data_IF_247503088083
#
_entry.id   IF_247503088083
#
_cell.length_a   1.000
_cell.length_b   1.000
_cell.length_c   1.000
_cell.angle_alpha   90.00
_cell.angle_beta   90.00
_cell.angle_gamma   90.00
#
_symmetry.space_group_name_H-M   'P 1'
#
loop_
_entity.id
_entity.type
_entity.pdbx_description
1 polymer ?
#
# COMPACT_ATOMS: atom_id res chain seq x y z
N UNK A 1 30.22 35.95 60.73
CA UNK A 1 28.83 36.29 59.70
C UNK A 1 29.17 35.81 58.63
N UNK A 2 30.19 35.17 58.17
CA UNK A 2 30.59 34.11 56.70
C UNK A 2 29.61 33.04 56.46
N UNK A 3 28.96 32.61 57.21
CA UNK A 3 28.01 31.02 56.83
C UNK A 3 26.25 31.47 55.99
N UNK A 4 25.80 33.06 56.03
CA UNK A 4 24.75 33.02 55.50
C UNK A 4 24.40 33.51 54.24
N UNK A 5 26.31 33.89 53.70
CA UNK A 5 26.03 34.12 51.85
C UNK A 5 26.28 32.81 51.53
N UNK A 6 27.15 31.98 52.41
CA UNK A 6 27.01 30.97 51.22
C UNK A 6 25.55 29.86 51.00
N UNK A 7 24.66 29.97 52.07
CA UNK A 7 23.82 29.68 51.96
C UNK A 7 22.82 30.00 50.77
N UNK A 8 23.09 31.39 50.76
CA UNK A 8 22.00 32.03 49.45
C UNK A 8 22.95 31.48 48.17
N UNK A 9 24.12 31.58 48.09
CA UNK A 9 24.62 31.47 46.33
C UNK A 9 24.48 30.03 46.24
N UNK A 10 24.63 29.01 47.36
CA UNK A 10 24.70 27.66 46.90
C UNK A 10 22.24 27.01 46.62
N UNK A 11 22.08 27.99 47.33
CA UNK A 11 20.40 28.03 46.58
C UNK A 11 19.80 28.62 45.04
N UNK A 12 20.58 29.76 44.73
CA UNK A 12 20.52 30.10 43.31
C UNK A 12 20.95 29.27 42.51
N UNK A 13 22.47 28.92 42.96
CA UNK A 13 22.66 27.15 42.02
C UNK A 13 21.88 26.58 42.23
N UNK A 14 21.41 25.98 43.11
CA UNK A 14 20.55 25.07 42.66
C UNK A 14 18.97 25.17 41.88
N UNK A 15 18.37 26.44 42.15
CA UNK A 15 17.32 26.75 41.52
C UNK A 15 17.54 26.92 39.66
N UNK A 16 18.92 27.17 39.49
CA UNK A 16 19.53 27.45 38.03
C UNK A 16 19.49 25.99 37.61
N UNK A 17 20.20 24.73 38.42
CA UNK A 17 20.28 23.79 37.87
C UNK A 17 18.76 22.66 37.53
N UNK A 18 17.72 23.48 38.26
CA UNK A 18 16.67 22.87 38.44
C UNK A 18 15.68 23.50 36.85
N UNK A 19 15.91 24.76 37.28
CA UNK A 19 15.43 25.13 35.96
C UNK A 19 15.89 24.61 34.44
N UNK A 20 17.05 24.41 34.77
CA UNK A 20 17.85 24.24 33.29
C UNK A 20 17.44 22.58 32.76
N UNK A 21 17.13 21.83 34.07
CA UNK A 21 17.09 20.15 33.97
C UNK A 21 15.60 20.23 32.89
N UNK A 22 14.54 20.89 34.17
CA UNK A 22 13.07 21.56 33.83
C UNK A 22 12.97 21.35 31.57
N UNK A 23 13.88 22.55 31.76
CA UNK A 23 13.55 23.01 30.24
C UNK A 23 14.37 22.00 29.17
N UNK A 24 15.54 21.41 29.70
CA UNK A 24 15.83 19.85 28.76
C UNK A 24 14.78 18.79 28.50
N UNK A 25 14.26 18.35 29.93
CA UNK A 25 13.09 17.33 29.65
C UNK A 25 12.17 18.20 28.87
N UNK A 26 11.47 19.25 29.23
CA UNK A 26 10.87 19.96 28.40
C UNK A 26 11.45 19.71 26.55
N UNK A 27 12.37 19.71 26.43
CA UNK A 27 12.91 19.91 24.95
C UNK A 27 12.80 18.65 24.67
N UNK A 28 13.48 17.68 25.38
CA UNK A 28 13.48 16.04 24.83
C UNK A 28 11.80 15.59 24.18
N UNK A 29 10.88 15.80 25.14
CA UNK A 29 9.52 15.57 25.17
C UNK A 29 8.72 16.22 24.09
N UNK A 30 8.99 17.78 23.91
CA UNK A 30 9.04 18.25 22.36
C UNK A 30 9.26 17.45 20.88
N UNK A 31 11.14 16.95 21.48
CA UNK A 31 11.13 16.31 20.06
C UNK A 31 10.92 14.93 19.92
N UNK A 32 10.43 14.30 20.96
CA UNK A 32 10.03 12.67 20.95
C UNK A 32 8.75 12.95 19.95
N UNK A 33 7.68 13.77 20.46
CA UNK A 33 6.39 13.72 20.16
C UNK A 33 6.26 14.55 18.45
N UNK A 34 7.84 15.17 18.05
CA UNK A 34 7.61 15.67 16.77
C UNK A 34 7.89 14.52 15.90
N UNK A 35 9.09 13.92 16.44
CA UNK A 35 9.43 12.88 15.49
C UNK A 35 9.10 11.91 15.56
N UNK A 36 7.92 11.35 16.33
CA UNK A 36 6.66 10.34 16.48
C UNK A 36 5.45 10.80 14.63
N UNK A 37 5.04 12.28 15.23
CA UNK A 37 4.15 13.06 13.87
C UNK A 37 4.93 12.97 12.59
N UNK A 38 5.78 13.13 12.62
CA UNK A 38 6.79 13.01 11.34
C UNK A 38 6.88 11.59 10.79
N UNK A 39 7.24 10.54 11.61
CA UNK A 39 7.12 8.87 10.99
C UNK A 39 5.83 8.66 10.32
N UNK A 40 4.33 8.75 11.46
CA UNK A 40 3.17 8.76 11.03
C UNK A 40 3.05 9.18 9.85
N UNK A 41 3.11 11.07 9.09
CA UNK A 41 2.46 11.19 8.44
C UNK A 41 3.45 10.71 7.10
N UNK A 42 4.53 10.40 7.36
CA UNK A 42 5.53 9.81 6.11
C UNK A 42 5.08 8.30 6.00
N UNK A 43 4.62 7.30 6.78
CA UNK A 43 4.06 6.44 6.52
C UNK A 43 2.52 6.10 5.35
N UNK A 44 1.88 7.20 6.43
CA UNK A 44 0.51 7.70 5.62
C UNK A 44 0.59 8.38 4.38
N UNK A 45 1.47 8.96 3.91
CA UNK A 45 1.79 9.54 2.35
C UNK A 45 1.87 8.76 1.35
N UNK A 46 2.93 7.96 2.30
CA UNK A 46 3.54 6.47 1.14
C UNK A 46 2.41 5.80 0.83
N UNK A 47 1.89 5.14 1.65
CA UNK A 47 0.25 4.23 1.52
C UNK A 47 -0.62 4.86 0.58
N UNK A 48 -0.93 6.87 0.81
CA UNK A 48 -1.71 6.97 0.07
C UNK A 48 -1.62 6.99 -1.42
N UNK A 49 -0.58 7.28 -1.77
CA UNK A 49 0.71 6.80 -2.85
C UNK A 49 0.71 5.82 -3.97
N UNK A 50 0.71 4.52 -2.66
CA UNK A 50 0.50 3.38 -2.97
C UNK A 50 -0.76 3.42 -3.35
N UNK A 51 -1.96 3.32 -2.90
CA UNK A 51 -3.06 3.03 -3.15
C UNK A 51 -3.86 3.93 -4.62
N UNK A 52 -3.16 5.15 -4.81
CA UNK A 52 -3.16 6.05 -5.84
C UNK A 52 -2.64 5.42 -7.32
N UNK A 53 -1.60 4.60 -7.00
CA UNK A 53 -0.88 3.90 -7.99
C UNK A 53 -2.30 2.87 -8.44
N UNK A 54 -2.43 1.81 -7.32
CA UNK A 54 -3.40 0.70 -7.94
C UNK A 54 -4.21 1.31 -8.26
N UNK A 55 -5.23 2.26 -8.06
CA UNK A 55 -6.66 2.94 -8.55
C UNK A 55 -6.31 3.29 -9.95
N UNK A 56 -4.92 3.79 -10.14
CA UNK A 56 -4.56 4.69 -11.54
C UNK A 56 -4.57 3.53 -12.47
N UNK A 57 -3.97 2.75 -12.12
CA UNK A 57 -3.96 1.44 -13.02
C UNK A 57 -5.05 0.55 -13.06
N UNK A 58 -5.85 0.19 -12.44
CA UNK A 58 -6.97 -0.12 -12.75
C UNK A 58 -7.86 0.31 -13.47
N UNK A 59 -7.25 1.60 -13.55
CA UNK A 59 -8.49 2.73 -14.26
C UNK A 59 -8.15 2.84 -15.45
N UNK A 60 -7.02 2.07 -15.80
CA UNK A 60 -5.97 2.21 -17.46
C UNK A 60 -6.67 1.59 -18.57
N UNK A 61 -6.55 1.52 -19.57
CA UNK A 61 -7.26 0.90 -20.52
C UNK A 61 -7.29 -0.75 -20.66
N UNK A 62 -6.06 -0.63 -20.37
CA UNK A 62 -5.43 -2.43 -20.19
C UNK A 62 -6.00 -2.88 -19.57
N UNK A 63 -6.41 -2.32 -18.25
CA UNK A 63 -7.16 -3.05 -16.94
C UNK A 63 -8.65 -2.92 -16.90
N UNK A 64 -9.42 -1.53 -17.39
CA UNK A 64 -10.24 -1.04 -16.94
C UNK A 64 -11.50 -1.72 -17.90
N UNK A 65 -12.90 -2.42 -17.48
CA UNK A 65 -14.02 -3.03 -18.13
C UNK A 65 -14.71 -1.78 -17.96
N UNK A 66 -14.91 -1.48 -19.28
CA UNK A 66 -15.66 -0.63 -19.93
C UNK A 66 -16.13 0.62 -19.28
N UNK A 67 -14.98 1.12 -18.69
CA UNK A 67 -14.95 2.79 -18.30
C UNK A 67 -15.30 2.50 -16.56
N UNK A 68 -15.82 1.85 -16.19
CA UNK A 68 -16.43 1.30 -15.15
C UNK A 68 -15.07 1.54 -13.91
N UNK A 69 -15.70 2.74 -12.75
CA UNK A 69 -14.63 2.93 -12.24
C UNK A 69 -13.98 1.62 -10.93
N UNK A 70 -13.19 1.51 -10.71
CA UNK A 70 -12.31 0.51 -9.80
C UNK A 70 -13.02 -1.33 -10.80
N UNK A 71 -13.91 -1.02 -11.98
CA UNK A 71 -13.48 -1.92 -12.52
C UNK A 71 -12.55 -2.45 -13.45
N UNK A 72 -11.83 -3.61 -12.87
CA UNK A 72 -11.03 -4.80 -13.77
C UNK A 72 -11.22 -5.43 -14.61
N UNK A 73 -11.14 -5.88 -15.79
CA UNK A 73 -11.41 -7.18 -17.22
C UNK A 73 -10.43 -8.09 -16.70
N UNK A 74 -11.18 -9.20 -15.99
CA UNK A 74 -10.59 -9.75 -16.27
C UNK A 74 -10.27 -11.04 -17.01
N UNK A 75 -11.27 -11.18 -18.39
CA UNK A 75 -10.38 -11.81 -19.40
C UNK A 75 -9.06 -10.75 -19.93
N UNK A 76 -9.25 -9.32 -19.98
CA UNK A 76 -7.98 -8.53 -20.62
C UNK A 76 -6.49 -9.08 -19.66
N UNK A 77 -6.75 -9.22 -18.05
CA UNK A 77 -5.92 -9.88 -17.44
C UNK A 77 -5.08 -11.40 -17.71
N UNK A 78 -6.09 -11.93 -18.10
CA UNK A 78 -6.07 -13.47 -18.73
C UNK A 78 -5.10 -13.35 -19.64
N UNK A 79 -5.38 -12.53 -20.45
CA UNK A 79 -4.40 -12.32 -21.84
C UNK A 79 -3.56 -11.43 -21.84
N UNK A 80 -3.20 -10.35 -20.86
CA UNK A 80 -1.67 -9.97 -20.41
C UNK A 80 -0.92 -10.94 -19.84
N UNK A 81 -1.07 -11.73 -19.06
CA UNK A 81 -0.52 -12.92 -18.28
C UNK A 81 0.39 -13.47 -19.66
N UNK A 82 -0.28 -13.91 -20.51
CA UNK A 82 0.74 -14.95 -22.09
C UNK A 82 1.74 -13.53 -22.78
N UNK A 83 1.59 -12.05 -22.24
CA UNK A 83 2.52 -11.38 -23.03
C UNK A 83 3.46 -11.06 -21.91
N UNK A 84 5.24 -11.43 -22.42
CA UNK A 84 6.38 -10.81 -21.33
C UNK A 84 6.12 -9.75 -21.41
N UNK A 85 6.36 -8.94 -22.78
CA UNK A 85 7.14 -7.68 -23.08
C UNK A 85 6.13 -6.88 -22.18
N UNK A 86 5.03 -7.14 -21.43
CA UNK A 86 4.25 -6.27 -20.30
C UNK A 86 4.89 -5.46 -19.02
N UNK A 87 5.78 -6.86 -18.74
CA UNK A 87 6.47 -6.92 -17.37
C UNK A 87 7.28 -5.86 -17.02
N UNK A 88 7.70 -5.36 -18.07
CA UNK A 88 8.60 -4.11 -17.36
C UNK A 88 7.86 -2.75 -18.11
N UNK A 89 6.63 -2.76 -18.80
CA UNK A 89 6.04 -1.48 -19.40
C UNK A 89 5.42 -0.73 -17.95
N UNK A 90 5.25 -1.34 -16.98
CA UNK A 90 4.42 0.26 -16.18
C UNK A 90 5.67 0.17 -14.87
N UNK A 91 6.99 -0.62 -14.86
CA UNK A 91 7.96 -0.01 -13.87
C UNK A 91 7.69 -0.72 -12.64
N UNK A 92 7.56 -1.21 -12.32
CA UNK A 92 6.96 -2.06 -10.97
C UNK A 92 7.28 -3.82 -10.82
N UNK A 93 7.65 -4.00 -9.90
CA UNK A 93 7.74 -5.80 -9.83
C UNK A 93 6.78 -6.85 -9.71
N UNK A 94 5.47 -6.15 -9.44
CA UNK A 94 4.56 -7.18 -9.59
C UNK A 94 3.33 -6.87 -9.91
N UNK A 95 2.29 -7.83 -10.28
CA UNK A 95 0.77 -7.89 -10.36
C UNK A 95 0.17 -8.71 -10.04
N UNK A 96 -0.64 -8.76 -8.81
CA UNK A 96 -1.67 -9.81 -8.70
C UNK A 96 -2.90 -9.17 -8.69
N UNK A 97 -4.01 -10.49 -8.73
CA UNK A 97 -5.32 -9.65 -8.60
C UNK A 97 -5.77 -11.40 -7.79
N UNK A 98 -6.56 -11.17 -6.26
CA UNK A 98 -6.96 -11.82 -5.98
C UNK A 98 -8.34 -11.67 -5.81
N UNK A 99 -9.57 -12.89 -5.92
CA UNK A 99 -10.70 -13.18 -6.04
C UNK A 99 -11.19 -13.47 -4.69
N UNK A 100 -12.23 -12.65 -3.51
CA UNK A 100 -12.45 -12.75 -2.44
C UNK A 100 -13.51 -12.81 -2.42
N UNK A 101 -14.57 -12.85 -3.38
CA UNK A 101 -16.07 -13.77 -3.50
C UNK A 101 -16.56 -13.34 -4.74
N UNK A 102 -16.96 -14.68 -4.86
CA UNK A 102 -17.08 -15.70 -4.54
C UNK A 102 -16.50 -16.69 -4.28
N UNK A 103 -16.33 -17.54 -2.71
CA UNK A 103 -14.95 -17.97 -2.87
C UNK A 103 -14.92 -19.12 -3.81
N UNK A 104 -13.46 -19.57 -4.46
CA UNK A 104 -12.94 -20.34 -5.11
C UNK A 104 -11.73 -21.24 -5.08
N UNK A 105 -11.62 -22.37 -5.16
CA UNK A 105 -10.40 -22.87 -4.60
C UNK A 105 -9.24 -22.14 -4.71
N UNK A 106 -8.05 -22.35 -3.77
CA UNK A 106 -7.06 -21.39 -3.90
C UNK A 106 -6.44 -21.93 -4.80
N UNK A 107 -6.33 -21.32 -5.75
CA UNK A 107 -5.33 -21.93 -7.12
C UNK A 107 -5.56 -20.96 -7.82
N UNK A 108 -3.91 -20.74 -8.37
CA UNK A 108 -3.77 -19.85 -9.71
C UNK A 108 -4.03 -20.10 -10.95
N UNK A 109 -4.96 -18.98 -11.23
CA UNK A 109 -5.32 -19.06 -12.61
C UNK A 109 -4.92 -19.15 -13.99
N UNK A 110 -4.97 -20.39 -14.62
CA UNK A 110 -4.91 -20.49 -15.80
C UNK A 110 -5.60 -20.95 -17.25
N UNK A 111 -5.11 -21.06 -18.29
CA UNK A 111 -6.08 -21.79 -19.17
C UNK A 111 -7.02 -22.61 -19.00
N UNK A 112 -6.65 -23.42 -18.59
CA UNK A 112 -7.50 -24.54 -17.86
C UNK A 112 -8.46 -24.34 -17.22
N UNK A 113 -8.37 -23.38 -15.81
CA UNK A 113 -9.37 -23.30 -14.63
C UNK A 113 -9.40 -22.12 -14.37
N UNK A 114 -9.69 -21.23 -15.29
CA UNK A 114 -10.60 -20.10 -15.77
C UNK A 114 -11.85 -20.23 -16.13
N UNK A 115 -12.93 -19.84 -15.40
CA UNK A 115 -12.34 -18.50 -14.65
C UNK A 115 -12.58 -19.22 -13.00
N UNK A 116 -12.91 -20.27 -12.61
CA UNK A 116 -13.20 -21.06 -11.54
C UNK A 116 -11.42 -20.96 -10.72
N UNK A 117 -10.94 -19.94 -10.15
CA UNK A 117 -9.62 -20.40 -10.00
C UNK A 117 -9.75 -18.28 -8.94
N UNK A 118 -8.51 -18.57 -7.87
CA UNK A 118 -8.66 -17.37 -7.45
C UNK A 118 -7.50 -16.87 -7.45
N UNK A 119 -6.13 -16.63 -7.94
CA UNK A 119 -5.10 -15.90 -7.83
C UNK A 119 -4.53 -15.74 -9.46
N UNK A 120 -4.84 -14.25 -9.95
CA UNK A 120 -4.10 -14.08 -11.43
C UNK A 120 -3.46 -13.53 -11.01
N UNK A 121 -1.89 -14.12 -11.18
CA UNK A 121 -0.91 -13.39 -11.04
C UNK A 121 -0.37 -12.85 -12.89
N UNK A 122 0.12 -11.66 -12.94
CA UNK A 122 0.00 -11.19 -14.43
C UNK A 122 1.80 -11.44 -14.37
N UNK A 123 2.57 -10.98 -13.57
CA UNK A 123 4.26 -11.02 -13.37
C UNK A 123 4.21 -11.00 -12.27
N UNK A 124 5.42 -11.88 -11.57
CA UNK A 124 6.23 -11.42 -10.42
C UNK A 124 7.71 -11.24 -11.01
N UNK A 125 8.85 -10.29 -10.37
CA UNK A 125 10.12 -10.17 -10.50
C UNK A 125 10.24 -11.11 -9.02
N UNK A 126 11.19 -12.08 -9.14
CA UNK A 126 12.39 -12.02 -7.92
C UNK A 126 13.32 -11.38 -7.84
N UNK A 127 13.24 -11.41 -6.24
CA UNK A 127 14.46 -10.40 -5.87
C UNK A 127 14.97 -8.88 -5.01
N UNK A 128 13.53 -8.63 -4.98
CA UNK A 128 14.15 -7.68 -3.95
C UNK A 128 12.86 -7.31 -3.02
N UNK A 129 13.19 -6.47 -1.58
CA UNK A 129 12.18 -6.46 -0.82
C UNK A 129 11.47 -5.32 -1.38
N UNK A 130 10.29 -6.01 -2.00
CA UNK A 130 9.46 -5.18 -2.16
C UNK A 130 7.88 -4.68 -1.54
N UNK A 131 8.24 -3.27 -1.56
CA UNK A 131 6.81 -2.90 -0.97
C UNK A 131 5.46 -3.33 -1.85
N UNK A 132 4.47 -3.59 -0.67
CA UNK A 132 3.31 -4.47 -1.53
C UNK A 132 2.17 -3.23 -1.33
N UNK A 133 1.17 -2.24 -2.21
CA UNK A 133 -0.02 -1.89 -2.29
C UNK A 133 -0.83 -2.53 -2.42
N UNK A 134 -2.27 -2.86 -1.85
CA UNK A 134 -3.74 -3.19 -2.14
C UNK A 134 -4.72 -2.28 -2.41
N UNK A 135 -5.58 -2.72 -3.51
CA UNK A 135 -7.21 -1.94 -3.04
C UNK A 135 -7.91 -3.53 -4.02
N UNK A 136 -9.16 -2.57 -3.50
CA UNK A 136 -10.19 -3.42 -3.59
C UNK A 136 -10.91 -2.77 -5.14
N UNK A 137 -11.08 -3.86 -5.91
CA UNK A 137 -11.61 -3.71 -7.21
C UNK A 137 -12.70 -4.85 -7.46
N UNK A 138 -13.28 -4.15 -8.01
CA UNK A 138 -14.63 -5.37 -9.22
C UNK A 138 -13.65 -5.87 -10.21
N UNK A 139 -13.89 -7.22 -10.47
CA UNK A 139 -12.89 -7.73 -11.04
C UNK A 139 -14.23 -8.26 -12.20
N UNK A 140 -14.45 -7.87 -13.07
CA UNK A 140 -15.57 -8.31 -14.25
C UNK A 140 -15.46 -8.87 -15.47
N UNK A 141 -16.68 -9.94 -16.01
CA UNK A 141 -15.89 -10.29 -17.32
C UNK A 141 -17.64 -10.85 -17.83
N UNK A 142 -17.34 -11.05 -18.94
CA UNK A 142 -18.48 -11.15 -20.09
C UNK A 142 -18.84 -12.84 -19.65
N UNK A 143 -20.09 -13.18 -19.10
CA UNK A 143 -20.61 -14.64 -18.56
C UNK A 143 -21.99 -14.91 -19.50
N UNK A 144 -22.53 -15.98 -19.71
CA UNK A 144 -22.98 -16.52 -20.88
C UNK A 144 -23.65 -17.54 -20.34
N UNK A 145 -25.23 -17.31 -19.87
CA UNK A 145 -26.21 -18.14 -19.54
C UNK A 145 -27.45 -17.95 -19.96
N UNK A 146 -28.02 -19.52 -20.43
CA UNK A 146 -29.00 -19.67 -21.08
C UNK A 146 -28.77 -18.65 -22.55
N UNK A 147 -27.68 -18.65 -23.14
CA UNK A 147 -27.75 -18.07 -24.54
C UNK A 147 -27.91 -16.80 -24.16
N UNK A 148 -27.36 -15.96 -23.02
CA UNK A 148 -27.94 -14.63 -22.80
C UNK A 148 -26.34 -14.09 -22.09
N UNK A 149 -25.49 -13.38 -23.22
CA UNK A 149 -24.58 -12.52 -22.24
C UNK A 149 -24.94 -11.32 -21.38
N UNK A 150 -24.22 -11.70 -20.29
CA UNK A 150 -24.78 -10.75 -18.96
C UNK A 150 -23.16 -10.31 -18.32
N UNK A 151 -23.03 -9.17 -17.29
CA UNK A 151 -21.86 -8.57 -17.19
C UNK A 151 -21.61 -9.01 -15.60
N UNK A 152 -20.52 -10.20 -15.26
CA UNK A 152 -20.36 -10.59 -14.24
C UNK A 152 -19.23 -10.34 -13.80
N UNK A 153 -19.83 -9.44 -12.09
CA UNK A 153 -18.39 -8.59 -11.36
C UNK A 153 -18.31 -9.26 -10.22
N UNK A 154 -16.98 -9.60 -9.66
CA UNK A 154 -16.44 -10.19 -8.62
C UNK A 154 -16.00 -9.56 -7.61
N UNK A 155 -15.63 -9.77 -6.37
CA UNK A 155 -14.94 -8.68 -5.56
C UNK A 155 -13.66 -9.27 -5.45
N UNK A 156 -12.46 -8.46 -5.56
CA UNK A 156 -10.96 -9.02 -5.97
C UNK A 156 -10.55 -7.50 -5.30
N UNK A 157 -9.42 -8.23 -4.63
CA UNK A 157 -8.21 -7.34 -4.50
C UNK A 157 -7.24 -7.34 -5.38
N UNK A 158 -6.31 -6.31 -5.58
CA UNK A 158 -5.87 -5.97 -6.90
C UNK A 158 -4.29 -5.66 -5.85
N UNK A 159 -3.08 -6.25 -5.77
CA UNK A 159 -1.97 -6.12 -5.42
C UNK A 159 -1.02 -5.75 -6.46
N UNK A 160 0.06 -5.27 -6.01
CA UNK A 160 1.49 -4.22 -6.81
C UNK A 160 2.19 -4.30 -5.78
N UNK A 161 3.52 -4.92 -6.23
CA UNK A 161 4.61 -4.90 -5.77
C UNK A 161 5.64 -3.79 -6.62
N UNK A 162 6.21 -2.89 -5.96
CA UNK A 162 6.97 -2.14 -5.95
C UNK A 162 8.40 -1.62 -5.42
N UNK A 163 9.34 -1.44 -6.55
CA UNK A 163 10.86 -1.41 -5.33
C UNK A 163 10.93 -0.26 -4.38
N UNK A 164 11.10 -0.47 -3.74
CA UNK A 164 11.58 0.68 -2.30
C UNK A 164 12.18 1.68 -2.69
N UNK A 165 12.61 2.76 -3.88
CA UNK A 165 13.14 3.72 -4.32
C UNK A 165 12.62 3.98 -5.15
N UNK A 166 11.07 3.69 -5.71
CA UNK A 166 10.37 4.19 -6.75
C UNK A 166 9.14 5.44 -5.66
N UNK A 167 9.89 6.01 -4.56
CA UNK A 167 8.57 6.69 -4.23
C UNK A 167 8.77 7.75 -3.87
#
# INVERSE_FOLDING_TARGET
>A
MRKLGQLKIQQMVFMIIAVALFFILAALFFFAIKTANLYQASIESERDKSIGLVIKLASSPEFSYRGISNGVDSDKLMALKKQPEYRDYWGINGISVKKLYPEYPEVECNTGNYPNCTDIILFKKEGDTAQSASSYISLCRKDITGGRAYDKCELALMIIETRENEF
#
